data_IF_166169912172
#
_entry.id   IF_166169912172
#
_cell.length_a   1.000
_cell.length_b   1.000
_cell.length_c   1.000
_cell.angle_alpha   90.00
_cell.angle_beta   90.00
_cell.angle_gamma   90.00
#
_symmetry.space_group_name_H-M   'P 1'
#
loop_
_entity.id
_entity.type
_entity.pdbx_description
1 polymer ?
#
# COMPACT_ATOMS: atom_id res chain seq x y z
N UNK A 1 -7.22 21.04 29.16
CA UNK A 1 -6.20 21.07 27.95
C UNK A 1 -7.31 20.56 27.21
N UNK A 2 -8.04 20.95 26.06
CA UNK A 2 -8.73 20.21 24.75
C UNK A 2 -7.92 19.97 24.19
N UNK A 3 -7.45 19.17 24.03
CA UNK A 3 -6.60 18.48 23.41
C UNK A 3 -7.76 17.76 21.95
N UNK A 4 -8.05 19.06 20.93
CA UNK A 4 -9.12 18.84 19.56
C UNK A 4 -8.25 17.95 18.80
N UNK A 5 -8.86 16.21 18.97
CA UNK A 5 -8.16 15.48 17.74
C UNK A 5 -8.83 15.59 16.60
N UNK A 6 -7.83 15.90 15.64
CA UNK A 6 -8.12 16.66 13.98
C UNK A 6 -8.81 15.37 14.03
N UNK A 7 -10.06 14.65 12.84
CA UNK A 7 -10.41 13.77 12.72
C UNK A 7 -10.66 14.40 11.16
N UNK A 8 -10.84 12.89 10.25
CA UNK A 8 -11.04 12.87 8.49
C UNK A 8 -11.87 11.45 8.46
N UNK A 9 -12.63 11.56 7.36
CA UNK A 9 -13.94 10.68 6.73
C UNK A 9 -13.45 10.30 5.70
N UNK A 10 -12.76 9.13 5.63
CA UNK A 10 -12.24 8.09 4.45
C UNK A 10 -13.25 7.88 3.71
N UNK A 11 -12.53 8.42 1.81
CA UNK A 11 -13.65 8.64 0.85
C UNK A 11 -13.77 7.01 0.41
N UNK A 12 -12.71 6.71 1.24
CA UNK A 12 -13.51 4.80 0.63
C UNK A 12 -14.73 3.80 1.99
N UNK A 13 -14.14 3.88 2.85
CA UNK A 13 -14.85 3.30 4.18
C UNK A 13 -16.26 4.22 5.04
N UNK A 14 -16.00 5.23 4.55
CA UNK A 14 -16.85 6.41 4.55
C UNK A 14 -16.69 6.66 6.73
N UNK A 15 -15.89 5.86 7.06
CA UNK A 15 -15.51 5.79 8.43
C UNK A 15 -14.69 7.43 8.65
N UNK A 16 -15.34 7.75 10.19
CA UNK A 16 -14.42 8.58 10.78
C UNK A 16 -13.33 8.50 11.41
N UNK A 17 -12.00 9.07 11.09
CA UNK A 17 -10.70 8.52 12.09
C UNK A 17 -9.83 9.54 12.19
N UNK A 18 -9.01 9.75 13.22
CA UNK A 18 -8.18 10.60 13.36
C UNK A 18 -7.24 10.94 12.47
N UNK A 19 -7.27 11.82 11.73
CA UNK A 19 -5.91 12.49 10.98
C UNK A 19 -4.44 12.29 11.47
N UNK A 20 -3.86 10.84 11.74
CA UNK A 20 -2.93 10.97 12.62
C UNK A 20 -2.28 10.12 11.23
N UNK A 21 -0.66 9.80 11.33
CA UNK A 21 -0.15 8.54 10.53
C UNK A 21 -0.35 7.61 10.67
N UNK A 22 -1.30 7.19 11.99
CA UNK A 22 -1.84 5.78 11.96
C UNK A 22 -2.88 5.34 10.97
N UNK A 23 -3.45 6.40 10.68
CA UNK A 23 -4.94 6.11 9.94
C UNK A 23 -4.59 6.36 8.81
N UNK A 24 -3.84 7.38 8.11
CA UNK A 24 -4.18 7.80 6.57
C UNK A 24 -2.15 8.10 6.33
N UNK A 25 -1.59 7.83 5.26
CA UNK A 25 -0.69 7.82 4.83
C UNK A 25 -0.19 9.19 4.35
N UNK A 26 0.62 10.08 5.01
CA UNK A 26 1.00 11.11 4.39
C UNK A 26 1.35 10.83 2.80
N UNK A 27 0.80 12.34 2.39
CA UNK A 27 0.94 12.68 1.08
C UNK A 27 1.27 14.08 0.77
N UNK A 28 2.25 14.96 0.82
CA UNK A 28 3.17 15.91 0.17
C UNK A 28 2.16 16.37 -0.89
N UNK A 29 1.68 15.80 -2.13
CA UNK A 29 0.82 16.37 -3.06
C UNK A 29 -0.74 16.75 -2.57
N UNK A 30 -1.51 16.27 -1.61
CA UNK A 30 -2.23 16.71 -0.85
C UNK A 30 -2.30 17.87 0.26
N UNK A 31 -3.41 19.02 -0.50
CA UNK A 31 -3.23 20.06 0.86
C UNK A 31 -3.03 20.00 1.97
N UNK A 32 -4.16 19.20 2.94
CA UNK A 32 -4.14 18.51 3.90
C UNK A 32 -2.76 17.76 4.39
N UNK A 33 -1.94 17.44 3.33
CA UNK A 33 -0.85 16.86 3.95
C UNK A 33 -0.85 14.84 4.36
N UNK A 34 -2.00 14.60 4.19
CA UNK A 34 -2.55 13.24 4.16
C UNK A 34 -3.72 12.41 3.17
N UNK A 35 -3.56 11.13 2.87
CA UNK A 35 -4.14 10.60 1.98
C UNK A 35 -6.11 11.11 2.50
N UNK A 36 -6.76 10.80 1.18
CA UNK A 36 -8.20 10.70 1.69
C UNK A 36 -8.71 9.72 1.67
N UNK A 37 -8.11 8.40 1.69
CA UNK A 37 -7.88 7.28 2.31
C UNK A 37 -7.25 6.89 3.05
N UNK A 38 -7.94 5.95 3.98
CA UNK A 38 -7.53 5.59 5.55
C UNK A 38 -6.10 4.30 4.66
N UNK A 39 -5.18 3.80 5.96
CA UNK A 39 -4.37 3.11 5.55
C UNK A 39 -5.49 1.32 5.33
N UNK A 40 -6.51 0.88 6.01
CA UNK A 40 -6.96 0.02 5.85
C UNK A 40 -7.34 -0.35 4.89
N UNK A 41 -7.95 0.72 3.71
CA UNK A 41 -8.80 0.64 2.72
C UNK A 41 -7.82 0.50 1.76
N UNK A 42 -6.42 1.38 1.72
CA UNK A 42 -4.96 0.93 0.90
C UNK A 42 -4.28 -0.48 0.89
N UNK A 43 -4.41 -1.19 2.32
CA UNK A 43 -4.06 -2.33 2.28
C UNK A 43 -5.26 -2.98 2.02
N UNK A 44 -6.04 -3.34 2.11
CA UNK A 44 -7.14 -4.14 0.88
C UNK A 44 -6.76 -4.24 -0.33
N UNK A 45 -7.43 -2.92 -1.27
CA UNK A 45 -6.59 -2.77 -2.47
C UNK A 45 -5.88 -3.20 -2.63
N UNK A 46 -4.31 -3.14 -1.85
CA UNK A 46 -2.75 -3.04 -2.72
C UNK A 46 -2.96 -5.03 -2.09
N UNK A 47 -3.54 -5.66 -1.24
CA UNK A 47 -3.73 -6.86 -1.01
C UNK A 47 -4.78 -7.60 -3.04
N UNK A 48 -5.74 -7.19 -3.11
CA UNK A 48 -6.29 -7.23 -4.05
C UNK A 48 -5.46 -6.89 -5.25
N UNK A 49 -4.64 -6.12 -5.84
CA UNK A 49 -4.26 -5.92 -6.12
C UNK A 49 -3.18 -7.03 -6.74
N UNK A 50 -2.58 -7.34 -6.04
CA UNK A 50 -1.33 -8.68 -5.41
C UNK A 50 -1.90 -9.86 -5.76
N UNK A 51 -3.41 -10.28 -5.33
CA UNK A 51 -4.09 -11.27 -5.82
C UNK A 51 -4.19 -11.47 -7.06
N UNK A 52 -4.41 -10.58 -7.84
CA UNK A 52 -4.86 -10.29 -9.71
C UNK A 52 -3.88 -10.61 -10.34
N UNK A 53 -2.63 -10.31 -9.45
CA UNK A 53 -1.13 -10.30 -10.34
C UNK A 53 -0.02 -11.27 -9.59
N UNK A 54 -1.03 -12.33 -8.94
CA UNK A 54 0.02 -13.17 -8.10
C UNK A 54 0.79 -14.17 -8.80
N UNK A 55 0.21 -14.46 -10.48
CA UNK A 55 0.45 -15.48 -11.28
C UNK A 55 2.02 -14.69 -12.21
N UNK A 56 1.36 -13.43 -12.25
CA UNK A 56 2.23 -12.76 -13.15
C UNK A 56 3.68 -12.96 -12.47
N UNK A 57 3.57 -12.90 -11.49
CA UNK A 57 4.73 -11.97 -10.00
C UNK A 57 5.80 -13.62 -10.01
N UNK A 58 4.64 -14.52 -9.80
CA UNK A 58 5.66 -15.81 -9.52
C UNK A 58 6.09 -16.38 -10.63
N UNK A 59 5.53 -16.29 -12.32
CA UNK A 59 6.18 -16.58 -13.21
C UNK A 59 7.42 -15.63 -13.28
N UNK A 60 7.83 -14.42 -13.45
CA UNK A 60 8.62 -13.24 -12.99
C UNK A 60 9.92 -14.23 -12.43
N UNK A 61 9.38 -14.19 -11.14
CA UNK A 61 10.33 -14.84 -10.03
C UNK A 61 10.77 -16.26 -10.75
N UNK A 62 10.22 -17.11 -11.35
CA UNK A 62 10.89 -18.22 -11.58
C UNK A 62 11.54 -18.05 -13.04
N UNK A 63 11.34 -17.55 -14.12
CA UNK A 63 11.89 -16.56 -14.51
C UNK A 63 13.63 -16.34 -14.40
N UNK A 64 13.57 -15.50 -13.32
CA UNK A 64 14.67 -14.45 -12.72
C UNK A 64 15.77 -15.47 -12.23
N UNK A 65 15.16 -16.61 -11.01
CA UNK A 65 16.23 -17.74 -10.66
C UNK A 65 16.30 -18.42 -11.57
N UNK A 66 15.21 -18.74 -12.75
CA UNK A 66 16.45 -20.03 -13.73
C UNK A 66 17.62 -19.20 -13.99
N UNK A 67 17.57 -17.53 -14.96
CA UNK A 67 18.35 -17.25 -15.55
C UNK A 67 19.82 -16.78 -14.33
N UNK A 68 19.63 -16.65 -13.03
CA UNK A 68 20.67 -16.54 -11.99
C UNK A 68 21.41 -18.39 -11.91
N UNK A 69 20.42 -19.25 -11.68
CA UNK A 69 21.17 -20.55 -12.01
C UNK A 69 22.02 -21.02 -12.98
N UNK A 70 21.91 -20.62 -14.44
CA UNK A 70 22.23 -20.70 -15.69
C UNK A 70 23.65 -19.99 -15.23
N UNK A 71 23.77 -18.81 -15.22
CA UNK A 71 25.00 -17.83 -14.94
C UNK A 71 25.77 -18.59 -13.89
N UNK A 72 25.32 -18.99 -12.53
CA UNK A 72 26.31 -19.43 -11.71
C UNK A 72 26.69 -21.22 -12.31
N UNK A 73 26.88 -21.36 -13.25
CA UNK A 73 26.67 -22.84 -13.73
C UNK A 73 27.74 -22.81 -14.82
N UNK A 74 27.79 -21.25 -15.34
CA UNK A 74 28.69 -21.06 -16.45
C UNK A 74 30.39 -20.87 -16.10
N UNK A 75 30.27 -20.65 -14.86
CA UNK A 75 31.50 -20.14 -14.22
C UNK A 75 32.15 -21.11 -13.24
#
# INVERSE_FOLDING_TARGET
MNETTLTRKCSKCHEIKELSSENFYRKHSDKKGFSKVCKLCNKKKDAERYQNKKDKILAQKKRYYRRQKERLNDH
#
